data_IF_513945776447
#
_entry.id   IF_513945776447
#
_cell.length_a   1.000
_cell.length_b   1.000
_cell.length_c   1.000
_cell.angle_alpha   90.00
_cell.angle_beta   90.00
_cell.angle_gamma   90.00
#
_symmetry.space_group_name_H-M   'P 1'
#
loop_
_entity.id
_entity.type
_entity.pdbx_description
1 polymer ?
#
# COMPACT_ATOMS: atom_id res chain seq x y z
N UNK A 1 -6.96 -10.84 11.46
CA UNK A 1 -6.88 -12.93 11.67
C UNK A 1 -6.72 -13.40 9.99
N UNK A 2 -5.13 -13.39 10.25
CA UNK A 2 -4.26 -13.71 9.43
C UNK A 2 -5.30 -15.50 8.67
N UNK A 3 -5.33 -15.05 7.53
CA UNK A 3 -5.91 -15.94 6.43
C UNK A 3 -7.39 -16.06 5.98
N UNK A 4 -8.03 -15.44 6.87
CA UNK A 4 -9.20 -15.03 6.90
C UNK A 4 -9.97 -14.07 5.64
N UNK A 5 -11.24 -14.36 5.48
CA UNK A 5 -11.42 -12.97 4.43
C UNK A 5 -11.72 -11.68 5.03
N UNK A 6 -11.35 -10.75 4.36
CA UNK A 6 -11.62 -9.56 4.75
C UNK A 6 -13.18 -8.89 5.15
N UNK A 7 -13.59 -8.77 6.07
CA UNK A 7 -14.42 -7.85 5.36
C UNK A 7 -15.03 -6.84 5.06
N UNK A 8 -15.67 -6.28 4.28
CA UNK A 8 -15.43 -5.38 3.03
C UNK A 8 -16.12 -3.79 3.95
N UNK A 9 -15.52 -3.14 3.65
CA UNK A 9 -15.65 -1.69 4.21
C UNK A 9 -15.97 -1.04 3.19
N UNK A 10 -16.54 0.77 3.44
CA UNK A 10 -16.80 1.79 2.49
C UNK A 10 -15.65 2.96 3.81
N UNK A 11 -15.05 3.80 3.52
CA UNK A 11 -14.47 4.89 4.18
C UNK A 11 -14.52 5.80 3.44
N UNK A 12 -14.41 6.99 4.50
CA UNK A 12 -14.06 8.59 3.50
C UNK A 12 -12.32 9.17 3.93
N UNK A 13 -11.90 9.74 3.09
CA UNK A 13 -10.84 9.83 3.56
C UNK A 13 -10.92 11.19 4.16
N UNK A 14 -10.03 11.92 4.36
CA UNK A 14 -9.90 13.78 4.83
C UNK A 14 -10.39 14.44 3.57
N UNK A 15 -9.95 13.70 2.21
CA UNK A 15 -10.41 15.26 1.11
C UNK A 15 -12.16 14.54 0.80
N UNK A 16 -12.70 13.90 1.75
CA UNK A 16 -13.94 13.62 1.32
C UNK A 16 -14.41 12.31 -0.12
N UNK A 17 -12.87 11.74 -0.73
CA UNK A 17 -12.88 10.54 -1.31
C UNK A 17 -13.51 9.54 -0.76
N UNK A 18 -14.31 8.75 -1.15
CA UNK A 18 -15.15 7.50 -0.97
C UNK A 18 -14.37 5.91 -1.44
N UNK A 19 -13.63 5.35 -0.54
CA UNK A 19 -13.02 4.60 -0.90
C UNK A 19 -13.98 2.84 -0.24
N UNK A 20 -14.45 2.02 -0.89
CA UNK A 20 -15.05 0.54 -1.24
C UNK A 20 -13.54 -0.53 -1.29
N UNK A 21 -13.53 -1.53 -0.24
CA UNK A 21 -12.41 -2.11 0.19
C UNK A 21 -12.44 -3.44 -1.62
N UNK A 22 -13.73 -4.25 -1.37
CA UNK A 22 -14.13 -5.23 -2.67
C UNK A 22 -13.84 -4.39 -3.93
N UNK A 23 -14.32 -3.33 -4.35
CA UNK A 23 -14.24 -2.24 -5.52
C UNK A 23 -12.51 -2.17 -5.87
N UNK A 24 -11.80 -2.08 -4.74
CA UNK A 24 -10.48 -1.79 -4.83
C UNK A 24 -9.65 -3.26 -5.23
N UNK A 25 -9.85 -4.03 -4.52
CA UNK A 25 -9.82 -5.51 -4.80
C UNK A 25 -10.22 -6.10 -5.60
N UNK A 26 -11.43 -5.78 -6.46
CA UNK A 26 -12.17 -6.64 -7.65
C UNK A 26 -11.14 -5.51 -9.21
N UNK A 27 -10.64 -4.76 -8.43
CA UNK A 27 -9.85 -4.27 -9.55
C UNK A 27 -8.23 -4.85 -9.86
N UNK A 28 -7.78 -5.89 -9.02
CA UNK A 28 -6.52 -6.36 -8.73
C UNK A 28 -5.71 -5.68 -7.61
N UNK A 29 -6.00 -4.49 -7.26
CA UNK A 29 -5.20 -3.90 -6.18
C UNK A 29 -5.36 -3.98 -5.02
N UNK A 30 -3.99 -5.03 -4.35
CA UNK A 30 -4.10 -5.69 -2.79
C UNK A 30 -4.21 -4.03 -1.77
N UNK A 31 -4.57 -3.55 -1.05
CA UNK A 31 -4.71 -2.96 -0.03
C UNK A 31 -4.00 -3.00 0.98
N UNK A 32 -3.33 -2.18 1.58
CA UNK A 32 -2.14 -2.09 2.51
C UNK A 32 -3.00 -1.24 3.45
N UNK A 33 -3.64 -1.35 4.74
CA UNK A 33 -4.74 -0.82 5.38
C UNK A 33 -3.46 -0.77 6.94
N UNK A 34 -3.44 0.60 7.12
CA UNK A 34 -2.35 0.89 8.68
C UNK A 34 -3.61 1.45 9.31
N UNK A 35 -3.89 0.31 10.72
CA UNK A 35 -5.15 0.99 11.41
C UNK A 35 -4.19 1.51 13.02
N UNK A 36 -4.24 3.39 13.25
CA UNK A 36 -3.65 3.34 14.13
C UNK A 36 -4.77 4.24 15.11
N UNK A 37 -4.00 4.67 16.44
CA UNK A 37 -5.22 6.03 16.66
C UNK A 37 -4.34 6.78 17.00
N UNK A 38 -4.59 8.23 17.11
CA UNK A 38 -3.69 9.63 16.76
C UNK A 38 -2.79 9.65 18.40
N UNK A 39 -3.18 8.79 19.31
CA UNK A 39 -2.65 8.90 20.78
C UNK A 39 -1.39 7.86 20.65
N UNK A 40 -1.66 7.11 19.58
CA UNK A 40 -0.19 5.95 19.73
C UNK A 40 1.38 6.74 19.31
N UNK A 41 2.35 6.64 20.48
CA UNK A 41 3.51 6.78 19.81
C UNK A 41 4.04 6.16 19.16
N UNK A 42 3.83 4.45 19.21
CA UNK A 42 4.81 3.30 18.17
C UNK A 42 4.31 4.20 16.67
N UNK A 43 2.61 4.19 16.65
CA UNK A 43 2.22 4.54 15.47
C UNK A 43 2.62 5.62 15.25
N UNK A 44 3.20 6.86 15.56
CA UNK A 44 3.72 8.22 15.38
C UNK A 44 4.89 7.98 14.40
N UNK A 45 5.94 7.27 15.55
CA UNK A 45 7.24 6.75 15.09
C UNK A 45 7.44 6.15 13.81
N UNK A 46 6.32 5.44 13.42
CA UNK A 46 6.05 4.68 12.19
C UNK A 46 5.83 5.23 11.09
N UNK A 47 5.24 6.15 11.47
CA UNK A 47 4.25 6.96 10.61
C UNK A 47 5.68 8.14 9.47
N UNK A 48 6.64 8.97 10.79
CA UNK A 48 7.88 9.45 10.71
C UNK A 48 9.06 8.89 9.78
N UNK A 49 8.88 8.06 9.66
CA UNK A 49 9.85 6.65 9.23
C UNK A 49 9.41 7.21 7.26
N UNK A 50 8.38 7.48 6.84
CA UNK A 50 7.65 7.71 5.69
C UNK A 50 7.70 6.13 4.65
N UNK A 51 8.40 5.08 5.28
CA UNK A 51 8.34 4.15 4.02
C UNK A 51 6.82 4.00 3.82
N UNK A 52 5.87 4.29 3.92
CA UNK A 52 4.39 3.72 3.50
C UNK A 52 3.92 5.03 2.48
N UNK A 53 4.76 6.38 2.59
CA UNK A 53 4.79 7.33 1.49
C UNK A 53 4.91 6.92 0.53
N UNK A 54 7.23 7.01 0.59
CA UNK A 54 7.64 6.50 -0.51
C UNK A 54 6.80 4.99 -0.92
N UNK A 55 6.51 4.03 -0.40
CA UNK A 55 5.81 2.90 -1.05
C UNK A 55 4.53 3.78 -1.78
N UNK A 56 3.53 4.19 -1.45
CA UNK A 56 2.59 4.69 -2.21
C UNK A 56 3.02 5.76 -3.04
N UNK A 57 4.25 6.70 -3.29
CA UNK A 57 4.68 7.19 -4.29
C UNK A 57 5.20 6.15 -5.36
N UNK A 58 6.01 5.16 -5.19
CA UNK A 58 6.30 4.14 -6.27
C UNK A 58 5.21 3.15 -6.66
N UNK A 59 4.04 2.54 -5.78
CA UNK A 59 3.25 1.25 -6.05
C UNK A 59 1.95 1.48 -6.09
N UNK A 60 1.46 3.46 -5.45
CA UNK A 60 0.05 3.39 -5.41
C UNK A 60 -0.85 3.47 -6.66
N UNK A 61 -0.39 3.26 -7.71
CA UNK A 61 -1.16 3.09 -9.00
C UNK A 61 -1.41 1.18 -9.05
N UNK A 62 -1.08 0.54 -8.27
CA UNK A 62 -0.58 -1.06 -7.88
C UNK A 62 -1.67 -1.38 -6.56
N UNK A 63 -1.06 -0.66 -5.68
CA UNK A 63 -1.44 -0.83 -4.34
C UNK A 63 -2.23 -0.15 -4.11
N UNK A 64 -3.46 -0.13 -3.36
CA UNK A 64 -3.98 0.73 -2.43
C UNK A 64 -3.67 1.14 -0.91
N UNK A 65 -2.96 2.15 -0.79
CA UNK A 65 -2.07 2.48 0.74
C UNK A 65 -3.23 3.45 1.71
N UNK A 66 -3.50 2.92 2.92
CA UNK A 66 -4.56 3.66 3.50
C UNK A 66 -3.95 3.52 5.48
N UNK A 67 -4.34 4.99 5.71
CA UNK A 67 -4.49 4.91 6.96
C UNK A 67 -5.27 5.39 7.93
N UNK A 68 -5.95 4.57 8.88
CA UNK A 68 -7.09 4.52 9.11
C UNK A 68 -7.08 4.76 10.76
N UNK A 69 -7.57 6.37 11.11
CA UNK A 69 -7.26 6.60 12.80
C UNK A 69 -8.26 5.59 13.27
N UNK A 70 -8.50 4.89 14.09
CA UNK A 70 -9.43 3.75 14.41
C UNK A 70 -9.79 3.35 15.78
N UNK A 71 -9.42 4.44 16.43
CA UNK A 71 -10.21 4.91 18.07
C UNK A 71 -11.37 4.68 17.41
N UNK A 72 -12.50 4.21 18.30
CA UNK A 72 -14.01 4.87 18.15
C UNK A 72 -13.93 6.42 19.25
N UNK A 73 -13.25 6.24 20.18
CA UNK A 73 -13.50 7.85 20.86
C UNK A 73 -12.58 8.77 20.65
N UNK A 74 -12.03 8.99 19.37
CA UNK A 74 -11.17 10.08 19.18
C UNK A 74 -12.20 10.63 17.92
N UNK A 75 -11.89 11.94 17.87
CA UNK A 75 -13.22 12.33 16.61
C UNK A 75 -11.93 12.69 15.59
N UNK A 76 -12.41 12.95 14.60
CA UNK A 76 -11.88 13.28 13.18
C UNK A 76 -10.80 14.41 13.20
N UNK A 77 -11.00 15.58 14.28
CA UNK A 77 -10.42 16.47 14.48
C UNK A 77 -8.95 16.12 15.45
N UNK A 78 -9.32 15.22 15.79
CA UNK A 78 -7.91 14.92 16.39
C UNK A 78 -6.82 14.96 15.35
N UNK A 79 -6.92 14.06 14.63
CA UNK A 79 -6.17 14.23 13.14
C UNK A 79 -5.25 15.04 13.02
N UNK A 80 -5.60 16.14 13.34
CA UNK A 80 -4.98 17.61 12.86
C UNK A 80 -4.19 18.42 13.98
N UNK A 81 -3.62 17.21 14.69
CA UNK A 81 -3.34 17.78 16.48
C UNK A 81 -4.04 18.55 17.54
N UNK A 82 -5.39 17.63 16.88
CA UNK A 82 -6.46 18.22 18.50
C UNK A 82 -6.34 17.44 19.64
N UNK A 83 -6.98 17.43 20.72
CA UNK A 83 -7.03 17.21 21.62
C UNK A 83 -7.05 15.41 21.87
N UNK A 84 -5.56 15.02 22.73
CA UNK A 84 -5.47 14.01 22.66
C UNK A 84 -4.81 13.63 22.00
N UNK A 85 -4.22 13.71 20.45
CA UNK A 85 -3.45 13.53 19.53
C UNK A 85 -1.68 14.10 20.00
N UNK A 86 -0.84 13.03 19.29
CA UNK A 86 0.60 13.14 20.10
C UNK A 86 0.84 14.62 18.84
N UNK A 87 0.46 14.81 17.65
CA UNK A 87 0.78 15.72 17.15
C UNK A 87 -0.54 15.74 15.71
N UNK A 88 0.07 16.72 14.68
CA UNK A 88 -0.48 16.51 13.52
C UNK A 88 -0.39 15.74 12.43
N UNK A 89 -1.09 14.45 12.39
CA UNK A 89 -1.29 13.50 11.16
C UNK A 89 -1.11 13.86 10.22
N UNK A 90 -1.22 15.13 9.52
CA UNK A 90 -1.46 15.37 7.98
C UNK A 90 0.36 15.59 8.01
N UNK A 91 1.07 16.13 8.78
CA UNK A 91 2.32 16.04 8.53
C UNK A 91 3.07 15.12 8.49
N UNK A 92 3.03 14.15 8.95
CA UNK A 92 3.62 12.89 8.62
C UNK A 92 2.93 11.40 7.87
N UNK A 93 1.83 11.59 7.13
CA UNK A 93 1.00 10.89 6.31
C UNK A 93 0.52 11.64 5.25
N UNK A 94 0.82 11.42 4.18
CA UNK A 94 0.85 12.10 2.76
C UNK A 94 -0.12 10.83 1.84
N UNK A 95 -0.40 9.85 1.97
CA UNK A 95 -1.43 8.81 1.13
C UNK A 95 -2.59 8.56 1.91
N UNK A 96 -3.17 7.88 1.79
CA UNK A 96 -4.91 8.26 1.95
C UNK A 96 -5.03 7.74 3.47
N UNK A 97 -5.62 9.20 4.17
CA UNK A 97 -5.17 8.88 5.39
C UNK A 97 -7.19 9.41 5.68
N UNK A 98 -8.23 8.65 6.52
CA UNK A 98 -9.63 8.50 6.93
C UNK A 98 -9.39 8.10 8.26
N UNK A 99 -10.67 8.54 9.31
CA UNK A 99 -10.86 8.63 10.17
C UNK A 99 -12.47 7.60 10.32
N UNK A 100 -12.35 6.31 11.09
CA UNK A 100 -13.29 5.20 10.58
C UNK A 100 -13.74 4.67 11.91
N UNK A 101 -14.56 4.97 12.80
CA UNK A 101 -14.83 4.23 14.11
C UNK A 101 -15.11 3.12 13.61
N UNK A 102 -15.96 2.41 12.79
CA UNK A 102 -16.52 1.07 12.49
C UNK A 102 -15.32 0.19 11.90
N UNK A 103 -14.06 0.59 11.15
CA UNK A 103 -13.45 -0.32 11.26
C UNK A 103 -12.53 -1.07 12.39
N UNK A 104 -12.40 0.88 13.13
CA UNK A 104 -12.00 0.33 14.35
C UNK A 104 -13.00 -0.43 15.48
N UNK A 105 -14.05 -0.95 14.98
CA UNK A 105 -15.15 -2.31 16.23
C UNK A 105 -14.06 -3.31 16.01
N UNK A 106 -13.67 -3.56 17.24
CA UNK A 106 -12.86 -4.92 17.05
C UNK A 106 -13.51 -6.30 16.53
N UNK A 107 -14.68 -5.95 16.70
CA UNK A 107 -15.66 -7.68 16.18
C UNK A 107 -15.02 -7.59 14.42
N UNK A 108 -14.86 -6.41 13.90
CA UNK A 108 -14.39 -6.21 12.10
C UNK A 108 -13.26 -6.76 11.98
N UNK A 109 -12.38 -6.33 12.75
CA UNK A 109 -10.71 -6.65 11.95
C UNK A 109 -9.99 -7.17 13.28
N UNK A 110 -10.55 -7.71 14.33
CA UNK A 110 -10.34 -8.12 15.61
C UNK A 110 -8.80 -7.23 15.96
N UNK A 111 -8.89 -6.34 16.05
CA UNK A 111 -7.73 -4.88 16.48
C UNK A 111 -7.89 -5.34 18.19
N UNK A 112 -6.71 -5.37 18.38
CA UNK A 112 -6.40 -5.59 19.97
C UNK A 112 -5.29 -4.53 20.25
N UNK A 113 -4.56 -3.85 19.18
CA UNK A 113 -3.33 -2.64 19.42
C UNK A 113 -3.11 -2.10 18.42
N UNK A 114 -2.17 -0.93 18.88
CA UNK A 114 -2.09 -0.32 17.38
C UNK A 114 -0.28 0.09 17.38
N UNK A 115 0.11 0.39 15.80
CA UNK A 115 -0.59 0.13 14.79
C UNK A 115 -1.24 -1.53 14.64
N UNK A 116 -1.73 -1.67 13.95
CA UNK A 116 -2.42 -3.11 13.35
C UNK A 116 -2.17 -2.97 11.44
N UNK A 117 -1.27 -3.68 11.23
CA UNK A 117 -1.12 -3.34 9.58
C UNK A 117 -1.54 -4.39 8.94
N UNK A 118 -2.67 -4.25 7.87
CA UNK A 118 -3.21 -5.30 7.24
C UNK A 118 -2.42 -5.31 5.92
N UNK A 119 -2.42 -6.46 5.28
CA UNK A 119 -2.03 -6.62 3.58
C UNK A 119 -3.16 -7.69 3.29
N UNK A 120 -4.55 -7.01 2.45
CA UNK A 120 -5.54 -7.39 1.73
C UNK A 120 -4.82 -7.74 0.24
N UNK A 121 -5.84 -9.21 0.28
CA UNK A 121 -5.29 -9.41 -1.71
C UNK A 121 -6.50 -9.67 -2.08
N UNK A 122 -6.03 -9.19 -3.84
CA UNK A 122 -7.19 -9.03 -4.42
C UNK A 122 -8.14 -10.47 -4.23
N UNK A 123 -8.06 -11.75 -3.61
CA UNK A 123 -8.72 -13.05 -3.40
C UNK A 123 -9.16 -12.63 -1.80
N UNK A 124 -9.19 -11.26 -1.22
CA UNK A 124 -9.53 -10.90 -0.07
C UNK A 124 -9.14 -11.74 1.21
N UNK A 125 -8.18 -12.22 1.15
CA UNK A 125 -7.59 -12.80 2.23
C UNK A 125 -6.88 -11.73 2.75
N UNK A 126 -6.54 -11.85 4.36
CA UNK A 126 -6.30 -10.77 4.91
C UNK A 126 -4.61 -11.27 5.93
N UNK A 127 -4.01 -10.67 5.54
CA UNK A 127 -2.78 -11.16 6.46
C UNK A 127 -2.14 -10.01 7.23
N UNK A 128 -1.93 -9.85 8.57
CA UNK A 128 -1.10 -9.16 9.42
C UNK A 128 0.54 -8.92 9.26
N UNK A 129 1.34 -7.77 8.63
CA UNK A 129 2.42 -8.00 8.46
C UNK A 129 3.45 -6.93 9.40
N UNK A 130 2.63 -6.39 10.27
CA UNK A 130 3.24 -5.85 11.12
C UNK A 130 3.82 -4.64 10.74
N UNK A 131 4.48 -3.58 11.50
CA UNK A 131 5.33 -2.47 11.10
C UNK A 131 7.25 -2.79 10.32
N UNK A 132 7.26 -4.18 9.84
CA UNK A 132 8.31 -4.90 9.48
C UNK A 132 8.49 -6.37 9.70
N UNK A 133 10.04 -6.66 9.29
CA UNK A 133 10.27 -8.45 9.58
C UNK A 133 10.81 -8.08 10.90
N UNK A 134 10.75 -9.53 11.36
CA UNK A 134 11.63 -10.06 12.70
C UNK A 134 12.62 -9.18 12.93
N UNK A 135 13.32 -8.20 11.87
CA UNK A 135 15.19 -7.42 12.07
C UNK A 135 14.49 -6.36 12.59
N UNK A 136 13.78 -5.55 12.09
CA UNK A 136 13.18 -3.91 11.67
C UNK A 136 12.09 -3.33 11.13
N UNK A 137 12.25 -2.56 10.72
CA UNK A 137 11.29 -1.70 10.06
C UNK A 137 11.02 -2.02 8.22
N UNK A 138 10.19 -2.27 7.76
CA UNK A 138 9.74 -2.40 6.62
C UNK A 138 10.76 -1.14 5.59
N UNK A 139 11.60 -1.58 4.66
CA UNK A 139 11.86 -0.63 3.49
C UNK A 139 11.08 -1.04 2.78
N UNK A 140 10.91 -0.12 1.59
CA UNK A 140 10.34 0.17 0.28
C UNK A 140 10.74 -1.22 -0.61
N UNK A 141 11.85 -1.79 -0.68
CA UNK A 141 12.31 -2.76 -1.19
C UNK A 141 11.80 -3.91 -0.59
N UNK A 142 11.74 -4.22 0.63
CA UNK A 142 11.04 -5.32 1.47
C UNK A 142 9.52 -5.31 1.45
N UNK A 143 9.36 -4.48 1.32
CA UNK A 143 7.54 -4.00 1.37
C UNK A 143 7.09 -4.76 0.17
N UNK A 144 7.65 -3.66 -0.90
CA UNK A 144 6.97 -4.45 -2.41
C UNK A 144 7.62 -6.26 -2.25
N UNK A 145 8.55 -6.85 -1.70
CA UNK A 145 8.81 -8.04 -1.42
C UNK A 145 8.07 -9.17 -1.22
N UNK A 146 7.14 -8.53 0.23
CA UNK A 146 6.21 -8.84 1.10
C UNK A 146 4.70 -8.78 0.41
N UNK A 147 4.52 -7.60 -0.36
CA UNK A 147 3.21 -7.02 -1.45
C UNK A 147 3.20 -8.30 -2.29
N UNK A 148 3.96 -8.50 -3.64
CA UNK A 148 4.03 -9.05 -4.45
C UNK A 148 4.19 -10.58 -4.72
N UNK A 149 5.44 -10.72 -3.68
CA UNK A 149 6.28 -11.93 -4.07
C UNK A 149 5.71 -13.28 -2.91
N UNK A 150 5.31 -12.92 -1.71
CA UNK A 150 5.84 -13.76 -0.29
C UNK A 150 3.86 -13.53 0.41
N UNK A 151 3.05 -12.39 0.12
CA UNK A 151 1.81 -12.40 0.96
C UNK A 151 0.56 -12.86 0.36
N UNK A 152 0.81 -11.89 -1.00
CA UNK A 152 -0.64 -11.50 -2.21
C UNK A 152 -0.49 -12.38 -3.44
N UNK A 153 0.50 -13.45 -3.50
CA UNK A 153 1.06 -14.52 -4.58
C UNK A 153 0.13 -15.65 -4.18
N UNK A 154 -0.33 -15.79 -5.66
CA UNK A 154 -0.54 -15.34 -6.76
C UNK A 154 -1.14 -14.61 -7.58
N UNK A 155 -1.48 -13.26 -7.39
CA UNK A 155 -2.26 -12.47 -8.51
C UNK A 155 -2.54 -13.48 -9.19
N UNK A 156 -4.07 -13.73 -9.15
CA UNK A 156 -4.96 -14.72 -10.42
C UNK A 156 -4.90 -13.93 -11.60
N UNK A 157 -4.40 -14.15 -12.75
CA UNK A 157 -3.89 -13.33 -13.72
C UNK A 157 -3.30 -13.52 -14.72
N UNK A 158 -2.77 -12.14 -15.82
CA UNK A 158 -1.62 -12.14 -16.15
C UNK A 158 -0.84 -10.98 -15.13
N UNK A 159 0.15 -11.37 -15.05
CA UNK A 159 0.48 -10.14 -14.18
C UNK A 159 1.91 -9.92 -14.58
N UNK A 160 2.27 -9.19 -14.80
CA UNK A 160 3.97 -8.46 -15.80
C UNK A 160 4.55 -7.34 -15.34
N UNK A 161 5.44 -8.31 -14.12
CA UNK A 161 6.05 -7.25 -13.10
C UNK A 161 7.48 -6.57 -14.05
N UNK A 162 7.67 -5.23 -13.78
CA UNK A 162 9.15 -5.00 -14.36
C UNK A 162 10.13 -5.48 -13.31
N UNK A 163 11.03 -6.08 -13.24
CA UNK A 163 12.33 -6.83 -12.49
C UNK A 163 13.49 -5.24 -12.40
N UNK A 164 13.92 -4.91 -13.41
CA UNK A 164 15.10 -4.64 -13.69
C UNK A 164 14.69 -3.16 -14.44
N UNK A 165 15.19 -1.75 -14.05
CA UNK A 165 15.21 -0.64 -15.49
C UNK A 165 16.71 -0.67 -15.64
N UNK A 166 17.65 -1.37 -16.39
CA UNK A 166 19.02 -0.65 -16.47
C UNK A 166 19.03 0.39 -17.64
N UNK A 167 19.07 1.58 -17.16
CA UNK A 167 19.17 3.01 -17.82
C UNK A 167 20.67 3.13 -17.58
N UNK A 168 21.74 2.55 -17.99
CA UNK A 168 23.40 2.61 -18.69
C UNK A 168 22.76 3.88 -20.09
N UNK A 169 22.64 4.91 -19.83
CA UNK A 169 22.54 5.37 -21.06
C UNK A 169 23.72 5.42 -21.25
N UNK A 170 24.18 4.67 -21.99
CA UNK A 170 25.18 4.54 -23.34
C UNK A 170 25.21 5.50 -24.34
N UNK A 171 25.49 6.75 -23.89
CA UNK A 171 25.26 7.33 -25.33
C UNK A 171 26.41 6.84 -26.72
N UNK A 172 25.45 5.96 -27.44
CA UNK A 172 26.01 5.60 -28.70
C UNK A 172 26.19 6.97 -29.77
N UNK A 173 27.15 7.46 -30.61
CA UNK A 173 27.27 8.14 -30.85
C UNK A 173 26.08 8.22 -32.08
N UNK A 174 25.64 7.28 -32.54
CA UNK A 174 24.29 7.37 -33.88
C UNK A 174 23.33 7.97 -32.76
N UNK A 175 22.83 8.15 -32.09
CA UNK A 175 21.78 8.82 -31.54
C UNK A 175 20.78 7.72 -31.08
N UNK A 176 21.27 6.16 -31.12
CA UNK A 176 20.62 5.17 -30.72
C UNK A 176 20.26 4.91 -29.37
N UNK A 177 19.18 5.00 -28.18
CA UNK A 177 19.18 4.53 -26.95
C UNK A 177 18.42 2.84 -27.29
N UNK A 178 18.97 2.39 -26.51
CA UNK A 178 18.78 0.84 -26.24
C UNK A 178 18.71 0.32 -25.33
N UNK A 179 16.88 0.85 -24.35
CA UNK A 179 16.87 0.45 -23.06
C UNK A 179 16.70 -1.20 -22.82
N UNK A 180 17.24 -1.47 -21.75
CA UNK A 180 17.30 -3.32 -21.06
C UNK A 180 15.98 -2.94 -20.64
N UNK A 181 15.11 -3.87 -20.80
CA UNK A 181 13.98 -3.89 -19.38
C UNK A 181 13.78 -5.35 -19.74
N UNK A 182 13.87 -5.70 -18.35
CA UNK A 182 13.29 -7.05 -17.85
C UNK A 182 12.24 -7.22 -17.27
N UNK A 183 11.58 -7.90 -17.63
CA UNK A 183 10.01 -8.46 -17.94
C UNK A 183 9.93 -10.10 -16.57
N UNK A 184 9.11 -10.01 -15.90
CA UNK A 184 9.11 -11.88 -14.92
C UNK A 184 7.18 -11.43 -15.28
N UNK A 185 6.68 -12.62 -15.84
CA UNK A 185 5.44 -12.99 -15.54
C UNK A 185 5.50 -13.34 -13.98
N UNK A 186 4.99 -12.41 -13.26
CA UNK A 186 4.43 -13.04 -11.88
C UNK A 186 3.22 -13.74 -11.57
N UNK A 187 2.32 -13.70 -12.69
CA UNK A 187 0.79 -14.28 -12.60
C UNK A 187 0.85 -15.70 -13.43
N UNK A 188 0.11 -17.05 -13.03
CA UNK A 188 0.10 -18.34 -13.37
C UNK A 188 -0.65 -18.09 -14.89
N UNK A 189 -0.98 -16.94 -15.44
CA UNK A 189 -1.28 -17.33 -17.12
C UNK A 189 -0.36 -17.08 -18.00
N UNK A 190 0.24 -18.01 -18.85
CA UNK A 190 0.75 -17.82 -20.05
C UNK A 190 0.56 -16.48 -20.71
N UNK A 191 2.25 -15.55 -20.78
CA UNK A 191 1.59 -14.59 -21.74
C UNK A 191 2.03 -14.96 -22.93
N UNK A 192 1.15 -14.56 -24.12
CA UNK A 192 1.27 -15.04 -25.44
C UNK A 192 1.59 -14.22 -26.09
N UNK A 193 1.52 -12.63 -25.58
CA UNK A 193 2.00 -11.91 -26.58
C UNK A 193 2.06 -10.31 -25.61
N UNK A 194 2.42 -9.29 -25.89
CA UNK A 194 3.63 -8.35 -25.20
C UNK A 194 3.53 -7.07 -25.60
N UNK A 195 3.04 -5.87 -25.80
CA UNK A 195 3.41 -4.54 -26.27
C UNK A 195 4.29 -4.11 -25.35
N UNK A 196 5.55 -3.25 -25.37
CA UNK A 196 6.31 -3.04 -24.56
C UNK A 196 6.09 -1.27 -25.29
N UNK A 197 5.90 -0.55 -24.49
CA UNK A 197 6.02 1.20 -25.17
C UNK A 197 6.63 1.93 -24.57
N UNK A 198 7.92 2.63 -25.37
CA UNK A 198 8.92 3.63 -24.50
C UNK A 198 8.28 4.99 -24.28
N UNK A 199 8.06 6.07 -23.85
CA UNK A 199 8.45 7.26 -24.15
C UNK A 199 9.30 7.91 -23.66
N UNK A 200 9.61 9.16 -24.47
CA UNK A 200 10.96 10.13 -24.55
C UNK A 200 10.12 11.31 -24.34
N UNK A 201 10.14 12.16 -23.54
CA UNK A 201 9.78 13.37 -23.56
C UNK A 201 8.32 13.88 -23.53
N UNK A 202 7.72 12.44 -23.27
CA UNK A 202 6.17 12.19 -23.49
C UNK A 202 5.32 12.07 -25.17
N UNK A 203 6.54 11.72 -25.50
CA UNK A 203 6.04 11.21 -27.13
C UNK A 203 6.35 9.57 -27.31
N UNK A 204 5.49 9.49 -28.33
CA UNK A 204 5.31 7.85 -28.57
C UNK A 204 6.29 7.36 -29.90
#
# INVERSE_FOLDING_TARGET
>A
PNGSIAPNFTITDINGESHQLYELLDQGKPVLLDLFAVWCGPCWNFAELGVFDDFNEVYGNSVFVVAVEADPTTPESSLYGGSGSIGDWTDVIHYTLANDDFIGDSSLYNLNYYPTIYLICPDRTVSEIGQGPSSGYWSIQTLAEEVFNYTCDPMTGINVGMQSYNSELEYCGDGKIEPIVTISNTGFETITALTIQTLIDGDV
#
